data_IF_719291318785
#
_entry.id   IF_719291318785
#
_cell.length_a   1.000
_cell.length_b   1.000
_cell.length_c   1.000
_cell.angle_alpha   90.00
_cell.angle_beta   90.00
_cell.angle_gamma   90.00
#
_symmetry.space_group_name_H-M   'P 1'
#
loop_
_entity.id
_entity.type
_entity.pdbx_description
1 polymer ?
#
# COMPACT_ATOMS: atom_id res chain seq x y z
N UNK A 1 -3.38 -15.90 11.53
CA UNK A 1 -2.31 -16.19 12.75
C UNK A 1 -1.44 -17.02 12.70
N UNK A 2 -2.74 -18.70 12.45
CA UNK A 2 -1.95 -20.19 11.98
C UNK A 2 -1.17 -20.21 10.61
N UNK A 3 -1.56 -19.42 9.33
CA UNK A 3 -0.95 -19.27 8.06
C UNK A 3 0.38 -18.62 8.07
N UNK A 4 0.07 -17.51 8.77
CA UNK A 4 1.60 -17.09 9.37
C UNK A 4 2.30 -17.69 10.24
N UNK A 5 2.30 -18.41 11.17
CA UNK A 5 3.03 -19.20 11.97
C UNK A 5 3.70 -20.26 10.69
N UNK A 6 2.40 -21.05 10.06
CA UNK A 6 3.10 -22.12 9.02
C UNK A 6 4.30 -21.56 7.92
N UNK A 7 3.89 -20.58 8.03
CA UNK A 7 6.04 -19.59 7.66
C UNK A 7 6.42 -19.35 7.60
N UNK A 8 6.85 -19.39 9.31
CA UNK A 8 7.87 -19.12 10.13
C UNK A 8 7.87 -17.58 10.22
N UNK A 9 6.77 -16.80 9.73
CA UNK A 9 6.68 -15.52 10.24
C UNK A 9 5.62 -15.18 11.25
N UNK A 10 5.61 -16.44 12.75
CA UNK A 10 4.69 -15.86 13.59
C UNK A 10 5.15 -17.06 14.77
N UNK A 11 5.55 -16.98 15.80
CA UNK A 11 5.42 -17.78 16.88
C UNK A 11 4.96 -17.81 18.48
N UNK A 12 4.22 -18.30 18.94
CA UNK A 12 3.87 -18.31 20.20
C UNK A 12 3.11 -16.83 20.63
N UNK A 13 2.29 -16.43 19.30
CA UNK A 13 1.78 -14.75 19.41
C UNK A 13 2.85 -13.33 19.50
N UNK A 14 3.57 -13.56 19.28
CA UNK A 14 4.95 -12.96 18.39
C UNK A 14 5.05 -13.22 16.69
N UNK A 15 4.97 -11.73 16.32
CA UNK A 15 5.01 -11.71 15.16
C UNK A 15 6.69 -11.38 14.42
N UNK A 16 7.16 -12.02 13.51
CA UNK A 16 8.22 -11.63 12.75
C UNK A 16 8.50 -11.28 11.31
N UNK A 17 7.47 -10.28 11.57
CA UNK A 17 7.12 -9.08 10.18
C UNK A 17 7.80 -7.72 10.61
N UNK A 18 8.28 -6.91 9.90
CA UNK A 18 7.99 -5.62 10.53
C UNK A 18 6.67 -5.29 10.43
N UNK A 19 6.65 -3.72 10.76
CA UNK A 19 5.43 -2.58 10.82
C UNK A 19 5.03 -2.37 9.47
N UNK A 20 6.25 -2.14 8.54
CA UNK A 20 5.80 -2.03 7.06
C UNK A 20 5.45 -3.04 6.04
N UNK A 21 5.97 -3.66 6.21
CA UNK A 21 5.32 -5.46 5.68
C UNK A 21 3.79 -5.60 6.12
N UNK A 22 3.95 -6.24 7.84
CA UNK A 22 2.34 -6.01 7.88
C UNK A 22 1.98 -5.01 7.05
N UNK A 23 1.87 -4.04 7.19
CA UNK A 23 0.65 -2.39 7.26
C UNK A 23 1.20 -3.06 5.20
N UNK A 24 1.76 -3.63 4.60
CA UNK A 24 1.75 -3.46 3.15
C UNK A 24 0.62 -4.88 3.21
N UNK A 25 0.50 -6.22 3.84
CA UNK A 25 0.17 -7.40 3.79
C UNK A 25 -1.65 -6.85 4.11
N UNK A 26 -2.23 -6.19 5.02
CA UNK A 26 -2.93 -6.06 5.59
C UNK A 26 -4.09 -4.47 4.33
N UNK A 27 -2.94 -4.35 3.70
CA UNK A 27 -3.47 -3.16 2.44
C UNK A 27 -3.58 -4.17 1.29
N UNK A 28 -2.98 -5.74 1.21
CA UNK A 28 -3.08 -6.66 0.00
C UNK A 28 -2.35 -6.49 -0.82
N UNK A 29 -1.07 -5.22 -0.26
CA UNK A 29 0.31 -5.04 -1.50
C UNK A 29 1.01 -6.13 -0.83
N UNK A 30 2.10 -6.37 -1.90
CA UNK A 30 3.08 -7.04 -2.07
C UNK A 30 3.98 -6.40 -0.34
N UNK A 31 5.21 -7.38 0.49
CA UNK A 31 5.93 -7.12 1.03
C UNK A 31 7.62 -6.63 0.32
N UNK A 32 8.33 -6.35 0.99
CA UNK A 32 9.71 -6.62 0.92
C UNK A 32 10.08 -8.16 1.05
N UNK A 33 11.52 -8.40 0.30
CA UNK A 33 11.52 -9.94 0.21
C UNK A 33 11.50 -10.48 1.71
N UNK A 34 11.48 -11.42 2.06
CA UNK A 34 11.30 -12.21 3.10
C UNK A 34 11.63 -13.52 3.31
N UNK A 35 12.61 -14.22 4.38
CA UNK A 35 13.50 -15.28 4.39
C UNK A 35 11.90 -15.95 5.11
N UNK A 36 11.45 -17.06 4.74
CA UNK A 36 10.50 -17.96 4.99
C UNK A 36 11.28 -19.33 5.58
N UNK A 37 11.58 -19.71 6.54
CA UNK A 37 11.93 -20.76 7.24
C UNK A 37 10.96 -22.00 7.18
N UNK A 38 11.67 -23.37 7.21
CA UNK A 38 10.94 -24.71 7.89
C UNK A 38 9.52 -24.95 7.04
N UNK A 39 9.52 -24.36 6.46
CA UNK A 39 7.99 -24.58 5.13
C UNK A 39 7.66 -26.08 4.94
N UNK A 40 6.81 -26.26 5.74
CA UNK A 40 6.17 -27.64 5.42
C UNK A 40 4.44 -27.58 4.96
N UNK A 41 4.27 -28.39 3.34
CA UNK A 41 3.54 -28.37 2.93
C UNK A 41 3.45 -29.65 2.32
N UNK A 42 2.07 -30.23 2.29
CA UNK A 42 1.51 -31.61 1.87
C UNK A 42 2.81 -32.70 1.57
N UNK A 43 3.70 -33.02 2.97
CA UNK A 43 4.95 -33.76 3.17
C UNK A 43 6.10 -33.14 2.45
N UNK A 44 6.10 -31.97 1.58
CA UNK A 44 7.41 -31.58 1.03
C UNK A 44 7.95 -30.57 2.27
N UNK A 45 9.14 -30.64 2.87
CA UNK A 45 10.25 -29.81 3.90
C UNK A 45 10.64 -28.93 2.78
N UNK A 46 10.72 -27.74 3.30
CA UNK A 46 11.43 -26.66 2.60
C UNK A 46 12.61 -25.75 3.80
N UNK A 47 13.68 -26.01 3.80
CA UNK A 47 13.89 -25.80 4.70
C UNK A 47 13.88 -23.86 4.43
N UNK A 48 14.16 -22.86 3.88
CA UNK A 48 13.89 -21.86 3.64
C UNK A 48 13.43 -21.32 2.34
N UNK A 49 12.80 -20.60 1.83
CA UNK A 49 12.33 -19.53 0.78
C UNK A 49 12.56 -18.58 0.57
N UNK A 50 13.21 -17.41 0.25
CA UNK A 50 12.93 -16.23 0.05
C UNK A 50 11.83 -15.91 -1.06
N UNK A 51 10.76 -14.96 -0.66
CA UNK A 51 9.84 -14.79 -0.86
C UNK A 51 9.21 -13.43 -0.56
N UNK A 52 8.67 -12.36 -1.43
CA UNK A 52 7.73 -11.44 -1.25
C UNK A 52 6.07 -12.43 -1.15
N UNK A 53 5.79 -11.17 -0.22
CA UNK A 53 4.15 -12.33 0.67
C UNK A 53 2.79 -10.84 -0.04
N UNK A 54 1.58 -11.30 0.11
CA UNK A 54 0.24 -10.58 -0.44
C UNK A 54 -0.71 -10.97 -0.06
N UNK A 55 -1.92 -10.88 0.68
CA UNK A 55 -2.93 -10.91 1.10
C UNK A 55 -3.86 -10.62 -0.42
N UNK A 56 -4.62 -11.33 -0.53
CA UNK A 56 -6.17 -11.16 -1.96
C UNK A 56 -7.52 -12.06 -1.06
N UNK A 57 -7.94 -11.53 -1.54
CA UNK A 57 -9.97 -12.27 -0.85
C UNK A 57 -10.31 -12.83 -2.40
N UNK A 58 -10.49 -14.13 -1.70
CA UNK A 58 -11.16 -14.97 -3.35
C UNK A 58 -12.49 -14.84 -3.47
N UNK A 59 -12.90 -15.57 -4.43
CA UNK A 59 -13.99 -15.47 -4.44
C UNK A 59 -15.52 -16.07 -3.41
N UNK A 60 -15.07 -16.49 -2.25
CA UNK A 60 -15.57 -16.55 -1.26
C UNK A 60 -16.04 -15.99 -0.49
N UNK A 61 -14.39 -14.68 -0.57
CA UNK A 61 -14.54 -13.89 0.62
C UNK A 61 -13.50 -14.16 1.55
N UNK A 62 -12.75 -15.43 1.48
CA UNK A 62 -11.99 -15.93 2.26
C UNK A 62 -11.03 -15.04 1.98
N UNK A 63 -9.71 -14.50 3.44
CA UNK A 63 -8.54 -14.36 3.08
C UNK A 63 -7.62 -15.14 2.78
N UNK A 64 -6.38 -15.32 1.70
CA UNK A 64 -5.54 -16.08 1.40
C UNK A 64 -4.21 -15.32 1.18
N UNK A 65 -3.05 -16.53 1.95
CA UNK A 65 -2.16 -15.53 1.91
C UNK A 65 -1.13 -16.14 0.27
N UNK A 66 -0.50 -15.45 -0.05
CA UNK A 66 0.45 -15.77 -1.36
C UNK A 66 1.43 -15.12 -1.68
N UNK A 67 2.57 -16.28 -1.97
CA UNK A 67 3.98 -16.01 -1.38
C UNK A 67 4.30 -16.21 -3.13
N UNK A 68 5.02 -15.06 -3.18
CA UNK A 68 5.76 -14.94 -4.48
C UNK A 68 7.06 -15.43 -5.01
N UNK A 69 7.84 -16.41 -4.88
CA UNK A 69 9.31 -16.82 -5.09
C UNK A 69 9.85 -15.74 -5.98
N UNK A 70 11.19 -16.20 -6.40
CA UNK A 70 12.18 -15.91 -7.48
C UNK A 70 12.10 -16.78 -8.75
N UNK A 71 11.47 -16.07 -9.42
CA UNK A 71 11.03 -17.20 -10.56
C UNK A 71 11.84 -17.43 -10.75
N UNK A 72 12.66 -18.60 -11.71
CA UNK A 72 13.47 -18.65 -12.61
C UNK A 72 12.80 -18.25 -14.38
N UNK A 73 11.58 -18.19 -14.78
CA UNK A 73 11.41 -17.33 -15.75
C UNK A 73 10.30 -16.82 -15.82
N UNK A 74 10.11 -15.49 -16.27
CA UNK A 74 8.86 -14.90 -15.80
C UNK A 74 7.71 -15.21 -17.07
N UNK A 75 6.18 -15.38 -16.71
CA UNK A 75 5.31 -15.85 -17.67
C UNK A 75 4.43 -14.19 -17.68
N UNK A 76 4.33 -13.83 -18.61
CA UNK A 76 3.76 -12.42 -18.77
C UNK A 76 2.49 -12.50 -19.24
N UNK A 77 1.28 -11.76 -19.01
CA UNK A 77 0.06 -11.75 -19.39
C UNK A 77 0.11 -11.96 -21.22
N UNK A 78 -0.82 -12.56 -21.40
CA UNK A 78 -0.67 -12.98 -22.95
C UNK A 78 -1.21 -11.70 -23.43
N UNK A 79 -1.96 -10.72 -23.17
CA UNK A 79 -2.36 -9.55 -23.99
C UNK A 79 -1.39 -8.54 -24.22
N UNK A 80 -0.59 -8.94 -23.51
CA UNK A 80 0.98 -7.79 -23.92
C UNK A 80 1.82 -8.42 -24.78
N UNK A 81 2.19 -7.66 -25.92
CA UNK A 81 3.15 -8.17 -26.92
C UNK A 81 4.51 -8.48 -25.99
N UNK A 82 5.32 -9.00 -26.88
CA UNK A 82 7.06 -9.40 -26.34
C UNK A 82 7.77 -7.91 -26.08
N UNK A 83 7.97 -7.04 -26.82
CA UNK A 83 8.30 -5.40 -26.58
C UNK A 83 7.48 -5.09 -25.78
N UNK A 84 6.80 -5.38 -25.32
CA UNK A 84 5.94 -4.87 -24.03
C UNK A 84 6.56 -5.22 -22.71
N UNK A 85 6.54 -6.75 -23.04
CA UNK A 85 7.26 -7.73 -21.77
C UNK A 85 8.73 -7.07 -21.43
N UNK A 86 9.40 -7.39 -22.84
CA UNK A 86 10.99 -6.99 -22.63
C UNK A 86 11.14 -5.34 -22.36
N UNK A 87 10.30 -4.62 -22.82
CA UNK A 87 10.57 -3.52 -21.90
C UNK A 87 10.55 -3.13 -20.54
N UNK A 88 9.86 -3.90 -20.31
CA UNK A 88 9.13 -3.86 -18.39
C UNK A 88 10.57 -4.59 -17.93
N UNK A 89 10.59 -5.55 -18.64
CA UNK A 89 11.93 -6.56 -18.19
C UNK A 89 13.20 -5.78 -17.71
N UNK A 90 13.50 -5.51 -18.86
CA UNK A 90 14.50 -4.70 -18.98
C UNK A 90 14.55 -3.11 -18.41
N UNK A 91 13.50 -2.90 -17.60
CA UNK A 91 13.45 -1.75 -16.65
C UNK A 91 13.57 -0.16 -17.94
N UNK A 92 13.11 -0.50 -19.24
CA UNK A 92 12.92 0.18 -20.49
C UNK A 92 11.39 1.38 -20.39
N UNK A 93 10.81 0.46 -19.93
CA UNK A 93 9.41 0.87 -19.43
C UNK A 93 9.12 0.40 -17.54
N UNK A 94 8.45 1.72 -16.95
CA UNK A 94 8.59 1.23 -15.61
C UNK A 94 6.71 0.64 -15.23
N UNK A 95 5.71 0.79 -16.10
CA UNK A 95 4.88 -0.01 -16.43
C UNK A 95 4.08 -0.19 -17.13
N UNK A 96 2.79 -0.74 -18.13
CA UNK A 96 2.50 -0.32 -18.80
C UNK A 96 0.64 -0.70 -18.50
N UNK A 97 -0.11 0.48 -19.34
CA UNK A 97 -1.84 0.23 -19.08
C UNK A 97 -2.45 -0.63 -19.98
N UNK A 98 -3.40 -1.19 -20.06
CA UNK A 98 -4.49 -1.92 -21.02
C UNK A 98 -5.25 -1.50 -20.90
N UNK A 99 -6.26 -1.90 -21.82
CA UNK A 99 -7.73 -2.03 -21.50
C UNK A 99 -8.17 -3.60 -21.95
N UNK A 100 -8.40 -4.41 -20.44
CA UNK A 100 -8.95 -5.45 -21.67
C UNK A 100 -10.05 -5.96 -20.79
N UNK A 101 -10.90 -7.15 -21.39
CA UNK A 101 -12.25 -7.36 -21.02
C UNK A 101 -12.38 -8.70 -20.30
N UNK A 102 -13.08 -9.10 -19.54
CA UNK A 102 -13.51 -10.24 -18.89
C UNK A 102 -14.05 -11.10 -19.56
N UNK A 103 -14.46 -12.31 -19.38
CA UNK A 103 -15.51 -13.16 -20.03
C UNK A 103 -16.70 -12.78 -20.26
N UNK A 104 -17.11 -11.77 -19.11
CA UNK A 104 -18.86 -11.16 -19.51
C UNK A 104 -18.85 -10.11 -21.25
N UNK A 105 -17.57 -9.49 -20.96
CA UNK A 105 -17.65 -8.22 -22.22
C UNK A 105 -17.13 -7.20 -21.43
N UNK A 106 -17.25 -7.01 -20.01
CA UNK A 106 -17.33 -5.58 -18.99
C UNK A 106 -15.57 -5.24 -19.62
N UNK A 107 -15.52 -4.60 -19.84
CA UNK A 107 -13.55 -3.51 -19.88
C UNK A 107 -13.47 -2.98 -18.51
N UNK A 108 -12.08 -3.29 -18.32
CA UNK A 108 -10.99 -2.36 -16.96
C UNK A 108 -9.53 -2.34 -17.57
N UNK A 109 -9.71 -1.21 -17.49
CA UNK A 109 -8.60 -0.58 -17.43
C UNK A 109 -7.23 -1.28 -16.03
N UNK A 110 -6.08 -2.06 -16.78
CA UNK A 110 -4.93 -2.58 -15.75
C UNK A 110 -3.94 -1.79 -16.12
N UNK A 111 -2.68 -1.67 -15.51
CA UNK A 111 -1.61 -1.70 -15.47
C UNK A 111 -0.78 -2.54 -15.18
N UNK A 112 0.52 -2.87 -15.98
CA UNK A 112 1.17 -3.77 -15.72
C UNK A 112 2.55 -3.70 -15.15
N UNK A 113 3.11 -3.97 -14.18
CA UNK A 113 4.34 -3.75 -13.81
C UNK A 113 5.45 -5.06 -14.13
N UNK A 114 6.45 -4.81 -13.95
CA UNK A 114 7.45 -6.49 -13.39
C UNK A 114 8.25 -6.42 -12.24
N UNK A 115 8.61 -7.27 -11.40
CA UNK A 115 8.89 -6.79 -10.07
C UNK A 115 10.45 -7.97 -10.60
N UNK A 116 11.65 -7.76 -10.25
CA UNK A 116 12.69 -7.59 -10.71
C UNK A 116 13.24 -8.70 -9.66
N UNK A 117 12.51 -8.28 -8.70
CA UNK A 117 13.22 -8.97 -7.71
C UNK A 117 12.42 -10.76 -7.47
N UNK A 118 11.04 -10.65 -7.67
CA UNK A 118 10.47 -11.95 -7.82
C UNK A 118 10.35 -12.74 -9.44
N UNK A 119 10.92 -11.75 -10.48
CA UNK A 119 11.21 -12.03 -11.92
C UNK A 119 9.72 -12.64 -12.40
N UNK A 120 8.52 -11.36 -12.19
CA UNK A 120 7.16 -11.40 -12.18
C UNK A 120 6.55 -10.31 -12.66
N UNK A 121 5.95 -10.51 -13.81
CA UNK A 121 4.80 -9.48 -14.09
C UNK A 121 3.35 -9.44 -13.14
N UNK A 122 3.35 -8.37 -12.55
CA UNK A 122 2.09 -7.55 -10.99
C UNK A 122 0.80 -7.21 -12.09
N UNK A 123 -0.13 -7.32 -12.34
CA UNK A 123 -1.19 -6.82 -13.04
C UNK A 123 -2.42 -6.30 -11.88
N UNK A 124 -2.37 -4.63 -11.94
CA UNK A 124 -3.27 -4.25 -10.60
C UNK A 124 -4.48 -3.55 -11.66
N UNK A 125 -5.62 -3.45 -11.23
CA UNK A 125 -6.41 -2.58 -11.94
C UNK A 125 -6.88 -1.26 -11.20
N UNK A 126 -6.52 -0.25 -12.22
CA UNK A 126 -6.74 1.06 -12.05
C UNK A 126 -7.70 1.72 -11.45
N UNK A 127 -8.78 1.08 -11.63
CA UNK A 127 -10.07 1.50 -10.74
C UNK A 127 -9.34 1.65 -9.21
N UNK A 128 -9.03 0.18 -8.74
CA UNK A 128 -8.51 -0.28 -7.70
C UNK A 128 -7.19 0.62 -6.97
N UNK A 129 -6.87 1.62 -7.97
CA UNK A 129 -5.67 1.99 -7.17
C UNK A 129 -6.22 3.40 -6.87
N UNK A 130 -5.52 3.83 -5.50
CA UNK A 130 -6.07 5.12 -4.18
C UNK A 130 -4.74 6.44 -4.38
N UNK A 131 -5.44 7.27 -5.59
CA UNK A 131 -4.41 8.41 -5.17
C UNK A 131 -4.31 8.93 -4.11
N UNK A 132 -3.28 9.65 -3.18
CA UNK A 132 -3.35 10.22 -2.23
C UNK A 132 -4.22 11.78 -2.44
N UNK A 133 -4.81 12.27 -1.61
CA UNK A 133 -5.53 13.24 -1.85
C UNK A 133 -4.17 14.97 -1.88
N UNK A 134 -3.44 14.50 -0.62
CA UNK A 134 -2.53 15.57 -0.20
C UNK A 134 -1.26 14.89 -0.43
N UNK A 135 0.01 15.61 -0.76
CA UNK A 135 1.30 15.12 -0.57
C UNK A 135 2.05 16.48 0.41
N UNK A 136 2.66 15.89 1.11
CA UNK A 136 3.40 17.43 2.37
C UNK A 136 2.85 18.56 2.55
N UNK A 137 0.97 17.79 1.98
CA UNK A 137 0.13 19.04 2.45
C UNK A 137 -0.58 20.11 1.37
N UNK A 138 0.20 19.65 -0.08
CA UNK A 138 -0.49 19.70 -1.09
C UNK A 138 -0.87 19.16 -2.14
N UNK A 139 -2.18 19.59 -2.46
CA UNK A 139 -3.34 18.99 -2.91
C UNK A 139 -3.03 18.41 -4.19
N UNK A 140 -3.55 16.95 -4.58
CA UNK A 140 -3.10 16.63 -5.77
C UNK A 140 -4.18 17.01 -7.08
N UNK A 141 -4.24 17.73 -7.89
CA UNK A 141 -5.22 17.65 -8.73
C UNK A 141 -5.96 16.40 -9.31
N UNK A 142 -7.17 16.78 -9.75
CA UNK A 142 -7.89 15.81 -10.63
C UNK A 142 -6.96 15.14 -11.63
N UNK A 143 -6.22 15.61 -12.05
CA UNK A 143 -5.74 15.23 -13.51
C UNK A 143 -3.95 14.40 -13.04
N UNK A 144 -3.46 15.11 -12.08
CA UNK A 144 -2.82 14.18 -11.17
C UNK A 144 -3.01 13.22 -10.30
N UNK A 145 -4.52 12.80 -9.71
CA UNK A 145 -4.85 11.45 -9.23
C UNK A 145 -5.04 10.83 -10.75
N UNK A 146 -5.29 10.84 -11.42
CA UNK A 146 -5.80 10.30 -12.97
C UNK A 146 -4.49 9.81 -13.59
N UNK A 147 -3.51 10.76 -13.72
CA UNK A 147 -1.95 9.69 -14.03
C UNK A 147 -1.46 9.26 -12.97
N UNK A 148 -1.62 9.14 -11.53
CA UNK A 148 -0.91 8.33 -10.58
C UNK A 148 -1.82 6.64 -10.79
N UNK A 149 -3.56 6.75 -11.00
CA UNK A 149 -3.74 5.66 -11.22
C UNK A 149 -3.24 5.19 -12.46
N UNK A 150 -2.56 5.57 -13.26
CA UNK A 150 -2.26 5.27 -14.51
C UNK A 150 -1.20 5.05 -14.77
N UNK A 151 -0.29 5.17 -13.33
CA UNK A 151 1.12 4.61 -13.01
C UNK A 151 2.31 6.09 -13.67
N UNK A 152 1.73 6.87 -14.27
CA UNK A 152 2.41 8.10 -14.32
C UNK A 152 3.27 8.89 -13.36
N UNK A 153 4.02 8.99 -13.07
CA UNK A 153 5.02 10.62 -12.73
C UNK A 153 3.69 11.19 -12.18
N UNK A 154 3.90 12.30 -10.97
CA UNK A 154 3.49 13.07 -10.57
C UNK A 154 4.19 14.13 -9.82
N UNK A 155 3.91 15.38 -10.08
CA UNK A 155 4.82 16.34 -9.52
C UNK A 155 3.77 17.45 -8.86
N UNK A 156 4.23 18.02 -7.60
CA UNK A 156 4.01 18.41 -6.59
C UNK A 156 4.45 20.66 -7.05
N UNK A 157 3.79 21.26 -6.59
CA UNK A 157 4.79 22.30 -6.09
C UNK A 157 5.93 22.36 -5.93
N UNK A 158 5.82 22.04 -4.85
CA UNK A 158 7.21 21.67 -4.21
C UNK A 158 8.27 21.06 -4.78
N UNK A 159 7.82 20.33 -5.97
CA UNK A 159 9.23 19.71 -6.52
C UNK A 159 9.32 18.34 -5.78
N UNK A 160 7.85 17.71 -5.27
CA UNK A 160 7.55 16.14 -4.79
C UNK A 160 7.39 15.16 -5.86
N UNK A 161 8.29 14.47 -6.66
CA UNK A 161 7.85 14.05 -7.70
C UNK A 161 7.13 12.27 -6.85
N UNK A 162 6.12 11.80 -7.23
CA UNK A 162 5.59 10.47 -7.21
C UNK A 162 4.51 9.46 -8.11
N UNK A 163 5.09 8.50 -8.07
CA UNK A 163 4.50 7.11 -8.97
C UNK A 163 4.32 6.38 -8.29
N UNK A 164 2.71 5.37 -8.64
CA UNK A 164 2.30 4.71 -8.14
C UNK A 164 3.59 3.10 -8.44
N UNK A 165 3.59 2.21 -7.26
CA UNK A 165 3.86 0.84 -7.71
C UNK A 165 3.34 -0.26 -7.07
N UNK A 166 3.30 -1.61 -7.64
CA UNK A 166 2.47 -2.67 -7.11
C UNK A 166 3.59 -3.56 -6.81
N UNK A 167 5.20 -3.44 -7.48
CA UNK A 167 6.17 -3.95 -6.70
C UNK A 167 6.47 -3.85 -5.15
N UNK A 168 6.42 -2.50 -4.87
CA UNK A 168 7.05 -1.56 -3.38
C UNK A 168 6.15 -1.72 -2.18
N UNK A 169 6.43 -1.50 -0.94
CA UNK A 169 5.61 -2.25 0.08
C UNK A 169 4.22 -0.96 0.16
N UNK A 170 5.04 0.23 -0.21
CA UNK A 170 4.57 1.39 0.22
C UNK A 170 3.52 1.64 -0.96
N UNK A 171 3.33 1.15 -1.92
CA UNK A 171 2.76 1.62 -3.13
C UNK A 171 3.19 2.84 -3.91
N UNK A 172 3.96 3.46 -3.49
CA UNK A 172 4.74 4.71 -4.28
C UNK A 172 6.24 4.69 -3.95
N UNK A 173 6.79 4.99 -5.47
CA UNK A 173 7.57 5.55 -5.63
C UNK A 173 8.16 7.28 -5.19
N UNK A 174 8.69 7.46 -4.79
CA UNK A 174 9.27 8.94 -4.92
C UNK A 174 10.54 9.42 -5.58
N UNK A 175 10.61 11.15 -5.63
CA UNK A 175 12.00 11.15 -5.45
C UNK A 175 12.45 12.02 -4.47
N UNK A 176 11.67 11.93 -2.97
CA UNK A 176 11.91 11.94 -2.05
C UNK A 176 11.92 10.81 -0.96
N UNK A 177 12.99 10.46 0.33
CA UNK A 177 13.04 9.62 0.74
C UNK A 177 11.91 9.50 1.63
N UNK A 178 11.28 10.45 2.15
CA UNK A 178 10.02 10.38 3.08
C UNK A 178 9.42 11.48 2.55
N UNK A 179 7.83 11.32 2.80
CA UNK A 179 6.79 12.30 2.37
C UNK A 179 5.93 11.93 3.54
N UNK A 180 4.68 13.21 3.28
CA UNK A 180 3.97 12.57 4.13
C UNK A 180 2.63 12.98 2.94
N UNK A 181 1.68 11.94 3.63
CA UNK A 181 0.34 11.60 2.20
C UNK A 181 -0.70 12.10 3.25
N UNK A 182 -1.81 12.57 2.81
CA UNK A 182 -3.60 12.49 3.09
C UNK A 182 -4.46 11.32 2.31
N UNK A 183 -4.69 10.67 3.01
CA UNK A 183 -6.07 9.46 2.10
C UNK A 183 -7.38 9.89 3.02
N UNK A 184 -8.31 9.76 1.78
CA UNK A 184 -9.31 9.67 2.42
C UNK A 184 -9.79 8.30 3.07
N UNK A 185 -10.51 7.89 4.49
CA UNK A 185 -10.46 6.92 5.16
C UNK A 185 -12.26 6.73 5.15
N UNK A 186 -13.01 6.41 4.97
CA UNK A 186 -14.66 5.97 5.33
C UNK A 186 -14.87 7.56 5.93
N UNK A 187 -14.53 8.60 4.84
CA UNK A 187 -15.37 9.53 4.75
C UNK A 187 -14.74 11.16 5.69
N UNK A 188 -13.63 10.24 6.44
CA UNK A 188 -12.26 11.01 7.29
C UNK A 188 -11.03 10.99 6.58
N UNK A 189 -10.53 12.56 6.78
CA UNK A 189 -8.89 12.34 6.60
C UNK A 189 -7.86 12.01 7.32
N UNK A 190 -7.19 11.12 7.02
CA UNK A 190 -6.03 10.44 7.47
C UNK A 190 -4.83 10.65 6.56
N UNK A 191 -3.84 10.91 7.66
CA UNK A 191 -2.57 11.40 7.71
C UNK A 191 -1.39 10.22 7.57
N UNK A 192 -0.83 9.92 6.91
CA UNK A 192 0.50 8.88 6.71
C UNK A 192 1.51 9.42 6.68
N UNK A 193 2.86 9.21 7.31
CA UNK A 193 4.28 9.44 7.34
C UNK A 193 4.37 8.50 6.28
N UNK A 194 5.19 8.47 5.27
CA UNK A 194 6.03 7.34 4.21
C UNK A 194 7.94 8.08 4.29
N UNK A 195 8.15 6.86 4.95
CA UNK A 195 9.51 7.03 4.90
C UNK A 195 10.31 5.27 4.54
N UNK A 196 11.68 5.65 4.08
CA UNK A 196 12.44 4.64 3.56
C UNK A 196 11.93 4.39 1.98
N UNK A 197 11.23 5.73 1.09
CA UNK A 197 10.96 5.19 0.07
C UNK A 197 11.48 4.83 -0.91
N UNK A 198 11.55 4.37 -2.31
CA UNK A 198 11.94 3.67 -3.16
C UNK A 198 12.15 4.85 -4.11
N UNK A 199 13.66 4.86 -4.94
CA UNK A 199 13.36 6.10 -6.30
C UNK A 199 12.36 5.72 -7.29
N UNK A 200 12.14 6.58 -7.56
CA UNK A 200 11.41 6.77 -9.17
C UNK A 200 12.78 5.99 -9.73
N UNK A 201 11.81 4.79 -11.40
CA UNK A 201 12.52 4.25 -12.04
C UNK A 201 14.08 5.31 -12.49
N UNK A 202 14.83 4.58 -13.25
CA UNK A 202 16.02 5.31 -13.54
C UNK A 202 16.27 6.25 -13.26
N UNK A 203 16.26 6.68 -11.89
CA UNK A 203 16.15 8.57 -11.54
C UNK A 203 16.41 8.26 -10.22
N UNK A 204 17.80 9.23 -9.71
CA UNK A 204 18.09 9.75 -8.53
C UNK A 204 17.72 9.93 -7.28
N UNK A 205 17.06 9.41 -6.07
CA UNK A 205 16.78 9.85 -4.94
C UNK A 205 17.90 10.84 -3.71
N UNK A 206 16.53 11.98 -3.91
CA UNK A 206 16.88 13.25 -3.15
C UNK A 206 16.90 12.72 -1.62
N UNK A 207 17.89 13.28 -0.77
CA UNK A 207 17.78 12.77 0.59
C UNK A 207 17.03 14.07 1.22
N UNK A 208 16.47 15.28 0.86
CA UNK A 208 16.61 16.37 1.47
C UNK A 208 15.16 16.07 1.29
N UNK A 209 13.87 16.36 2.19
CA UNK A 209 12.79 16.37 2.50
C UNK A 209 12.03 17.81 1.53
N UNK A 210 10.84 17.53 0.92
CA UNK A 210 10.66 18.40 0.45
C UNK A 210 9.91 19.87 0.92
N UNK A 211 9.85 20.57 0.30
CA UNK A 211 9.70 22.54 1.16
C UNK A 211 8.56 21.92 1.90
N UNK A 212 7.77 21.41 1.88
CA UNK A 212 6.34 21.30 2.43
C UNK A 212 6.65 20.54 3.76
N UNK A 213 6.90 19.52 3.74
CA UNK A 213 7.61 18.34 4.98
C UNK A 213 7.17 18.49 6.19
N UNK A 214 7.83 19.39 6.67
CA UNK A 214 7.84 19.91 8.00
C UNK A 214 6.38 20.48 8.71
N UNK A 215 6.01 21.39 7.54
CA UNK A 215 4.44 21.66 7.81
C UNK A 215 3.55 20.94 7.76
N UNK A 216 3.91 19.77 6.84
CA UNK A 216 2.86 18.79 6.68
C UNK A 216 2.90 17.66 7.97
N UNK A 217 4.18 17.23 8.61
CA UNK A 217 4.46 16.73 9.76
C UNK A 217 3.65 17.42 10.70
N UNK A 218 3.35 18.88 11.13
CA UNK A 218 2.74 18.78 12.06
C UNK A 218 1.05 18.72 12.17
N UNK A 219 0.77 19.18 11.14
CA UNK A 219 -0.58 18.62 10.98
C UNK A 219 -0.57 17.07 11.25
N UNK A 220 0.28 16.41 11.18
CA UNK A 220 0.07 14.80 10.88
C UNK A 220 0.17 14.88 12.82
N UNK A 221 0.76 15.31 13.83
CA UNK A 221 1.10 15.39 14.56
C UNK A 221 -0.20 15.65 15.24
N UNK A 222 -0.63 17.10 15.49
CA UNK A 222 -1.94 17.06 15.64
C UNK A 222 -3.27 16.37 15.24
N UNK A 223 -3.13 15.78 14.27
CA UNK A 223 -4.10 14.78 13.75
C UNK A 223 -4.14 13.58 14.78
N UNK A 224 -2.96 12.91 15.04
CA UNK A 224 -2.86 12.20 15.83
C UNK A 224 -3.08 12.43 17.44
N UNK A 225 -2.76 13.74 17.89
CA UNK A 225 -3.29 13.94 19.21
C UNK A 225 -4.46 13.84 19.15
N UNK A 226 -5.53 14.73 18.00
CA UNK A 226 -6.77 14.40 18.41
C UNK A 226 -7.62 13.13 17.96
N UNK A 227 -6.59 11.71 17.58
CA UNK A 227 -7.17 10.76 17.49
C UNK A 227 -6.64 9.67 19.14
N UNK A 228 -5.82 10.07 19.88
CA UNK A 228 -5.80 10.24 21.10
C UNK A 228 -6.53 10.49 22.34
N UNK A 229 -7.04 11.59 22.02
CA UNK A 229 -7.93 12.58 22.83
C UNK A 229 -9.47 12.32 22.78
N UNK A 230 -10.27 11.45 22.10
CA UNK A 230 -12.14 11.61 22.03
C UNK A 230 -12.13 10.08 23.32
N UNK A 231 -13.11 11.61 24.02
CA UNK A 231 -14.06 11.00 25.00
C UNK A 231 -13.44 10.85 26.80
N UNK A 232 -12.73 12.15 27.16
CA UNK A 232 -13.40 12.69 28.26
C UNK A 232 -14.43 13.52 28.38
N UNK A 233 -15.34 13.07 28.03
CA UNK A 233 -16.36 13.87 28.67
C UNK A 233 -17.14 13.78 29.70
N UNK A 234 -16.16 14.64 30.91
CA UNK A 234 -16.99 14.68 32.31
C UNK A 234 -18.19 14.36 32.35
N UNK A 235 -18.55 13.25 32.23
CA UNK A 235 -20.19 12.51 33.17
C UNK A 235 -20.22 14.26 34.44
N UNK A 236 -20.94 15.19 34.40
CA UNK A 236 -21.54 16.14 35.27
C UNK A 236 -22.85 15.75 35.34
N UNK A 237 -22.75 14.69 36.20
CA UNK A 237 -24.49 14.31 36.54
C UNK A 237 -25.04 15.61 37.31
N UNK A 238 -26.35 15.81 36.77
CA UNK A 238 -27.10 17.02 37.15
C UNK A 238 -27.90 16.44 38.18
N UNK A 239 -27.78 16.87 39.26
CA UNK A 239 -28.80 16.40 40.56
C UNK A 239 -30.04 17.24 40.11
N UNK A 240 -31.18 16.42 39.43
CA UNK A 240 -32.26 16.74 39.83
C UNK A 240 -33.18 16.57 40.85
N UNK A 241 -33.04 17.93 41.62
CA UNK A 241 -33.85 18.46 42.91
C UNK A 241 -35.39 17.55 42.89
N UNK A 242 -35.77 16.72 42.79
CA UNK A 242 -37.22 16.08 43.22
C UNK A 242 -37.70 16.58 44.61
N UNK A 243 -38.36 17.86 44.50
CA UNK A 243 -39.49 18.43 45.61
C UNK A 243 -40.80 17.86 45.05
N UNK A 244 -40.71 16.97 45.77
CA UNK A 244 -42.05 16.36 45.70
C UNK A 244 -43.26 16.64 47.57
N UNK A 245 -44.42 17.80 46.32
CA UNK A 245 -45.05 18.20 47.77
C UNK A 245 -46.43 17.48 47.99
N UNK A 246 -46.44 16.48 49.08
CA UNK A 246 -47.68 15.61 49.48
C UNK A 246 -48.13 16.95 51.11
N UNK A 247 -49.08 17.16 50.38
CA UNK A 247 -50.30 17.50 51.36
C UNK A 247 -51.81 17.29 50.52
N UNK A 248 -52.22 16.71 50.94
CA UNK A 248 -53.44 16.29 51.17
C UNK A 248 -54.06 15.07 50.70
#
# INVERSE_FOLDING_TARGET
>A
MEELQKLGLADWNVLHIDDDDLAALLAGRRTDMLRLENLEQQGLHIPALDAKLSLRRNEDGKVELLAHPIYKYAEGPEYLTDIEKESLEKGEAVNVVKTISDGEGDKREVLVEFDNETNEFIEVDTGKIFPPDEINGIPLTKEQKKNYRKGKEVETEDGTTIQYSAQDKHAIRANRLALIASILIDGGVSYVLFKGLNALFNKKQEAAPGKNFNQALEKLKEAEAKRVAPDIKADKGEDEEISESISR
#
